data_IF_492745952013
#
_entry.id   IF_492745952013
#
_cell.length_a   1.000
_cell.length_b   1.000
_cell.length_c   1.000
_cell.angle_alpha   90.00
_cell.angle_beta   90.00
_cell.angle_gamma   90.00
#
_symmetry.space_group_name_H-M   'P 1'
#
loop_
_entity.id
_entity.type
_entity.pdbx_description
1 polymer ?
#
# COMPACT_ATOMS: atom_id res chain seq x y z
N UNK A 1 5.81 17.56 4.87
CA UNK A 1 6.50 16.70 3.63
C UNK A 1 7.09 15.26 4.47
N UNK A 2 6.63 15.03 5.61
CA UNK A 2 7.06 14.01 6.36
C UNK A 2 6.33 12.52 6.18
N UNK A 3 5.00 12.65 6.09
CA UNK A 3 3.97 11.39 5.89
C UNK A 3 4.53 10.33 4.21
N UNK A 4 4.03 11.63 3.50
CA UNK A 4 4.22 10.91 2.11
C UNK A 4 5.24 9.98 1.24
N UNK A 5 6.54 10.51 2.15
CA UNK A 5 7.97 9.88 1.79
C UNK A 5 7.96 8.76 2.80
N UNK A 6 7.45 8.70 3.95
CA UNK A 6 7.49 7.58 5.30
C UNK A 6 6.79 6.37 4.53
N UNK A 7 5.72 6.81 4.47
CA UNK A 7 4.68 5.75 3.20
C UNK A 7 5.33 5.48 2.06
N UNK A 8 6.12 6.04 1.13
CA UNK A 8 6.99 5.47 -0.02
C UNK A 8 7.53 4.70 0.02
N UNK A 9 8.52 4.77 1.27
CA UNK A 9 9.15 4.35 1.72
C UNK A 9 8.87 2.64 2.89
N UNK A 10 8.18 2.42 3.19
CA UNK A 10 7.06 1.42 3.33
C UNK A 10 6.65 0.50 2.23
N UNK A 11 5.83 1.51 1.59
CA UNK A 11 6.00 0.60 0.15
C UNK A 11 6.89 0.10 -0.71
N UNK A 12 7.99 0.93 -0.76
CA UNK A 12 9.12 0.51 -1.36
C UNK A 12 9.78 -0.79 -0.89
N UNK A 13 9.68 -0.84 0.80
CA UNK A 13 9.92 -2.11 1.35
C UNK A 13 9.41 -3.09 0.99
N UNK A 14 8.26 -3.12 0.46
CA UNK A 14 6.94 -4.48 0.00
C UNK A 14 7.97 -4.38 -1.14
N UNK A 15 8.00 -3.72 -1.66
CA UNK A 15 7.98 -4.10 -3.57
C UNK A 15 9.63 -4.82 -3.62
N UNK A 16 9.62 -6.07 -2.92
CA UNK A 16 11.03 -6.77 -3.16
C UNK A 16 11.58 -7.02 -4.42
N UNK A 17 10.07 -7.61 -5.19
CA UNK A 17 10.36 -7.56 -6.54
C UNK A 17 10.45 -6.82 -7.42
N UNK A 18 11.04 -5.71 -7.06
CA UNK A 18 10.63 -4.30 -7.81
C UNK A 18 9.39 -4.04 -9.17
N UNK A 19 8.31 -4.48 -8.92
CA UNK A 19 7.25 -4.89 -9.93
C UNK A 19 6.57 -3.62 -9.47
N UNK A 20 6.72 -2.89 -8.96
CA UNK A 20 5.80 -2.02 -8.59
C UNK A 20 4.34 -2.23 -8.29
N UNK A 21 4.10 -3.30 -7.66
CA UNK A 21 2.77 -3.63 -7.69
C UNK A 21 3.28 -4.88 -6.45
N UNK A 22 2.52 -5.32 -5.57
CA UNK A 22 2.53 -6.04 -4.53
C UNK A 22 0.86 -6.48 -4.47
N UNK A 23 0.56 -8.02 -4.09
CA UNK A 23 -0.62 -8.44 -3.54
C UNK A 23 -1.28 -7.94 -2.12
N UNK A 24 -2.57 -8.12 -2.23
CA UNK A 24 -3.17 -8.05 -1.17
C UNK A 24 -2.85 -8.42 0.42
N UNK A 25 -2.47 -9.56 0.28
CA UNK A 25 -2.11 -10.38 0.98
C UNK A 25 -0.65 -9.83 1.61
N UNK A 26 -0.09 -9.62 0.91
CA UNK A 26 1.71 -8.99 1.25
C UNK A 26 1.28 -7.57 2.44
N UNK A 27 0.13 -6.80 1.08
CA UNK A 27 -0.12 -5.74 1.71
C UNK A 27 -0.81 -5.43 3.34
N UNK A 28 -1.75 -6.65 3.52
CA UNK A 28 -2.27 -6.91 4.68
C UNK A 28 -1.41 -7.35 5.68
N UNK A 29 -0.40 -7.86 5.39
CA UNK A 29 0.85 -8.95 6.27
C UNK A 29 1.56 -7.43 6.63
N UNK A 30 1.87 -6.60 5.68
CA UNK A 30 2.56 -5.49 6.54
C UNK A 30 2.05 -4.66 7.44
N UNK A 31 0.67 -4.06 6.80
CA UNK A 31 -0.40 -3.46 7.96
C UNK A 31 -0.51 -4.04 9.19
N UNK A 32 -0.34 -5.42 9.63
CA UNK A 32 -0.39 -6.42 10.30
C UNK A 32 0.85 -5.77 11.71
N UNK A 33 1.76 -5.10 10.48
CA UNK A 33 3.36 -5.15 11.33
C UNK A 33 2.96 -3.49 12.57
N UNK A 34 3.54 -3.79 13.64
CA UNK A 34 3.17 -2.82 14.49
C UNK A 34 4.12 -1.27 14.10
N UNK A 35 4.97 -1.63 13.64
CA UNK A 35 5.66 -0.46 13.06
C UNK A 35 5.38 0.17 12.01
N UNK A 36 3.76 -0.49 11.23
CA UNK A 36 3.23 0.49 9.86
C UNK A 36 2.99 1.32 10.41
N UNK A 37 3.20 2.69 9.25
CA UNK A 37 2.81 4.13 9.42
C UNK A 37 2.03 4.30 8.57
N UNK A 38 1.21 3.11 7.72
CA UNK A 38 0.27 3.82 6.73
C UNK A 38 -0.90 3.36 7.91
N UNK A 39 -1.97 4.03 7.39
CA UNK A 39 -3.49 4.27 7.82
C UNK A 39 -3.93 2.82 7.36
N UNK A 40 -4.41 1.61 8.38
CA UNK A 40 -5.07 0.37 7.90
C UNK A 40 -6.19 0.45 7.43
N UNK A 41 -7.54 1.37 7.52
CA UNK A 41 -8.76 2.08 7.04
C UNK A 41 -8.37 2.20 5.90
N UNK A 42 -7.76 3.83 5.50
CA UNK A 42 -7.57 3.69 4.43
C UNK A 42 -6.92 2.96 3.01
N UNK A 43 -5.76 2.26 3.51
CA UNK A 43 -5.40 1.06 2.59
C UNK A 43 -6.35 0.09 2.33
N UNK A 44 -7.29 -0.28 3.08
CA UNK A 44 -8.38 -1.54 3.08
C UNK A 44 -9.48 -0.75 2.37
N UNK A 45 -9.36 0.31 2.56
CA UNK A 45 -10.80 1.15 1.56
C UNK A 45 -10.14 1.33 -0.42
N UNK A 46 -8.48 1.68 -0.46
CA UNK A 46 -8.13 1.01 -1.81
C UNK A 46 -8.22 -0.20 -1.91
N UNK A 47 -7.86 -1.18 -1.36
CA UNK A 47 -7.80 -2.70 -1.70
C UNK A 47 -9.38 -3.04 -2.01
N UNK A 48 -10.04 -2.63 -1.26
CA UNK A 48 -11.75 -3.07 -1.65
C UNK A 48 -12.08 -2.29 -2.80
N UNK A 49 -11.48 -1.20 -3.17
CA UNK A 49 -11.94 -0.25 -4.90
C UNK A 49 -11.52 -0.73 -5.70
N UNK A 50 -9.98 -1.43 -5.22
CA UNK A 50 -8.84 -1.92 -6.45
C UNK A 50 -9.08 -3.17 -6.55
N UNK A 51 -9.50 -4.37 -5.74
CA UNK A 51 -10.22 -5.64 -5.10
C UNK A 51 -10.78 -6.59 -6.92
N UNK A 52 -11.65 -5.24 -7.55
CA UNK A 52 -12.38 -5.63 -8.96
C UNK A 52 -11.45 -5.96 -10.04
N UNK A 53 -9.88 -6.02 -9.74
CA UNK A 53 -9.02 -6.24 -10.60
C UNK A 53 -8.42 -7.77 -10.20
N UNK A 54 -9.09 -8.57 -11.05
CA UNK A 54 -9.45 -10.04 -10.84
C UNK A 54 -7.63 -10.88 -10.69
N UNK A 55 -6.51 -10.13 -10.54
CA UNK A 55 -5.14 -10.12 -10.26
C UNK A 55 -4.76 -9.77 -8.68
N UNK A 56 -5.55 -9.60 -7.93
CA UNK A 56 -5.49 -9.63 -6.55
C UNK A 56 -4.02 -8.70 -5.90
N UNK A 57 -3.50 -7.69 -7.07
CA UNK A 57 -2.50 -6.83 -7.37
C UNK A 57 -2.89 -5.74 -6.55
N UNK A 58 -2.01 -4.95 -6.14
CA UNK A 58 -1.92 -3.73 -5.60
C UNK A 58 -0.77 -2.41 -6.42
N UNK A 59 -1.21 -1.34 -6.86
CA UNK A 59 -0.41 -0.55 -7.37
C UNK A 59 -0.06 0.14 -6.25
N UNK A 60 1.54 0.58 -6.11
CA UNK A 60 1.74 0.88 -5.31
C UNK A 60 2.37 2.51 -5.29
N UNK A 61 2.34 2.61 -6.58
CA UNK A 61 2.27 4.52 -6.91
C UNK A 61 0.83 5.00 -6.71
N UNK A 62 -0.57 4.00 -7.41
CA UNK A 62 -1.46 4.29 -7.16
C UNK A 62 -2.17 4.65 -5.74
N UNK A 63 -1.81 3.49 -4.89
CA UNK A 63 -2.00 3.53 -3.19
C UNK A 63 -1.25 4.87 -2.49
N UNK A 64 0.15 5.06 -2.97
CA UNK A 64 0.97 6.04 -2.38
C UNK A 64 0.02 7.74 -2.98
N UNK A 65 -0.45 7.64 -4.11
CA UNK A 65 -0.75 9.02 -4.01
C UNK A 65 -2.60 8.84 -3.43
N UNK A 66 -3.12 7.61 -3.11
CA UNK A 66 -4.78 7.27 -2.45
C UNK A 66 -4.32 7.72 -1.13
N UNK A 67 -2.82 7.91 -0.49
CA UNK A 67 -2.51 7.79 0.91
C UNK A 67 -2.42 9.54 0.69
N UNK A 68 -1.52 10.20 0.20
CA UNK A 68 -0.96 11.65 0.01
C UNK A 68 -1.64 12.25 0.19
N UNK A 69 -3.44 12.14 -1.25
CA UNK A 69 -4.26 13.20 -0.65
C UNK A 69 -5.02 13.34 0.56
N UNK A 70 -4.54 13.37 1.74
CA UNK A 70 -5.17 14.09 2.78
C UNK A 70 -4.70 15.59 3.41
#
# INVERSE_FOLDING_TARGET
RSQAQAQAQALNSLNHNGSGRINVNELQQHLADANCQLDRGRVRQFIASHEASQDGTVDLQQLSKFLDQQ
#
